data_IF_470732675535
#
_entry.id   IF_470732675535
#
_cell.length_a   1.000
_cell.length_b   1.000
_cell.length_c   1.000
_cell.angle_alpha   90.00
_cell.angle_beta   90.00
_cell.angle_gamma   90.00
#
_symmetry.space_group_name_H-M   'P 1'
#
loop_
_entity.id
_entity.type
_entity.pdbx_description
1 polymer ?
#
# COMPACT_ATOMS: atom_id res chain seq x y z
N UNK A 1 -67.50 27.93 79.20
CA UNK A 1 -66.37 27.84 78.06
C UNK A 1 -67.15 28.49 77.77
N UNK A 2 -66.01 30.31 77.41
CA UNK A 2 -66.59 31.34 76.44
C UNK A 2 -66.49 30.85 74.94
N UNK A 3 -66.81 31.43 73.76
CA UNK A 3 -66.82 31.48 72.30
C UNK A 3 -65.82 31.30 71.93
N UNK A 4 -64.82 33.09 72.52
CA UNK A 4 -63.50 33.14 72.37
C UNK A 4 -62.36 32.29 72.93
N UNK A 5 -62.56 31.01 73.80
CA UNK A 5 -61.57 30.24 74.30
C UNK A 5 -61.63 29.26 72.82
N UNK A 6 -63.13 28.99 72.41
CA UNK A 6 -62.81 27.56 71.26
C UNK A 6 -62.31 28.56 69.95
N UNK A 7 -62.65 29.30 69.41
CA UNK A 7 -61.68 29.95 68.69
C UNK A 7 -60.64 30.23 68.49
N UNK A 8 -60.13 30.62 70.04
CA UNK A 8 -58.53 30.77 70.08
C UNK A 8 -58.08 29.63 69.85
N UNK A 9 -58.62 28.24 70.33
CA UNK A 9 -58.29 26.85 70.47
C UNK A 9 -58.01 26.03 69.14
N UNK A 10 -59.20 26.64 68.22
CA UNK A 10 -59.36 26.22 66.49
C UNK A 10 -57.78 26.69 65.69
N UNK A 11 -57.71 28.29 65.98
CA UNK A 11 -56.67 28.95 65.78
C UNK A 11 -55.44 28.40 65.98
N UNK A 12 -54.96 27.97 67.28
CA UNK A 12 -53.72 27.07 67.67
C UNK A 12 -53.68 26.21 66.82
N UNK A 13 -54.75 24.85 67.21
CA UNK A 13 -54.44 23.46 66.55
C UNK A 13 -54.69 23.88 64.97
N UNK A 14 -55.58 24.58 64.10
CA UNK A 14 -54.70 24.87 63.06
C UNK A 14 -53.78 25.50 62.47
N UNK A 15 -52.91 26.49 63.33
CA UNK A 15 -51.68 26.93 63.08
C UNK A 15 -50.66 26.05 63.30
N UNK A 16 -50.80 25.05 64.48
CA UNK A 16 -49.95 23.82 64.69
C UNK A 16 -49.91 22.62 63.66
N UNK A 17 -51.17 22.53 63.02
CA UNK A 17 -51.11 21.76 61.61
C UNK A 17 -50.55 22.26 60.63
N UNK A 18 -51.04 23.40 60.10
CA UNK A 18 -50.04 24.06 59.09
C UNK A 18 -48.67 23.93 59.14
N UNK A 19 -47.89 24.03 60.39
CA UNK A 19 -46.80 24.27 60.62
C UNK A 19 -46.67 22.89 60.44
N UNK A 20 -46.78 21.89 60.59
CA UNK A 20 -46.60 20.38 60.61
C UNK A 20 -46.45 20.32 58.75
N UNK A 21 -47.96 20.62 58.06
CA UNK A 21 -47.75 20.24 56.71
C UNK A 21 -46.50 21.06 56.36
N UNK A 22 -46.29 21.95 56.43
CA UNK A 22 -44.91 22.56 56.08
C UNK A 22 -43.75 22.08 56.34
N UNK A 23 -43.53 22.13 57.48
CA UNK A 23 -42.37 21.21 57.68
C UNK A 23 -41.92 19.69 57.10
N UNK A 24 -42.89 19.28 56.86
CA UNK A 24 -42.90 17.58 56.17
C UNK A 24 -42.51 18.17 54.45
N UNK A 25 -43.17 18.91 54.31
CA UNK A 25 -43.00 19.58 52.47
C UNK A 25 -41.21 19.74 52.77
N UNK A 26 -41.51 21.02 53.55
CA UNK A 26 -39.92 21.40 53.60
C UNK A 26 -38.73 20.30 53.70
N UNK A 27 -38.99 19.17 54.59
CA UNK A 27 -37.90 17.90 54.74
C UNK A 27 -38.13 17.70 53.35
N UNK A 28 -39.18 16.99 52.47
CA UNK A 28 -39.34 16.46 51.73
C UNK A 28 -38.86 17.02 50.41
N UNK A 29 -38.78 18.44 50.26
CA UNK A 29 -38.63 19.41 49.37
C UNK A 29 -36.67 18.54 49.23
N UNK A 30 -36.34 18.98 50.48
CA UNK A 30 -34.78 18.82 50.82
C UNK A 30 -34.35 17.18 50.19
N UNK A 31 -35.12 16.08 51.13
CA UNK A 31 -35.07 14.75 50.49
C UNK A 31 -35.07 14.74 48.77
N UNK A 32 -35.46 15.65 47.99
CA UNK A 32 -35.66 15.28 46.82
C UNK A 32 -34.43 15.65 46.03
N UNK A 33 -34.00 17.27 46.87
CA UNK A 33 -33.08 18.10 46.46
C UNK A 33 -31.45 17.19 46.37
N UNK A 34 -31.03 16.18 47.61
CA UNK A 34 -30.43 15.89 47.90
C UNK A 34 -30.14 14.52 46.77
N UNK A 35 -31.46 13.79 46.87
CA UNK A 35 -31.29 12.86 45.59
C UNK A 35 -31.15 13.10 44.44
N UNK A 36 -31.47 13.91 43.88
CA UNK A 36 -30.88 14.98 42.24
C UNK A 36 -29.72 15.81 42.57
N UNK A 37 -29.06 15.54 43.39
CA UNK A 37 -27.72 16.27 43.84
C UNK A 37 -26.59 15.08 43.82
N UNK A 38 -27.02 13.90 44.71
CA UNK A 38 -26.08 12.89 43.67
C UNK A 38 -26.19 12.21 43.01
N UNK A 39 -27.45 12.21 41.98
CA UNK A 39 -27.68 11.77 41.06
C UNK A 39 -26.61 12.11 39.47
N UNK A 40 -27.44 13.63 40.39
CA UNK A 40 -26.03 14.14 38.85
C UNK A 40 -24.56 14.57 39.62
N UNK A 41 -24.46 13.79 40.48
CA UNK A 41 -23.03 13.79 40.77
C UNK A 41 -22.40 12.81 40.20
N UNK A 42 -22.91 11.39 40.54
CA UNK A 42 -23.22 10.21 39.88
C UNK A 42 -22.85 10.31 38.11
N UNK A 43 -23.62 10.69 37.43
CA UNK A 43 -23.94 10.89 36.19
C UNK A 43 -22.96 11.55 35.55
N UNK A 44 -22.40 12.81 36.34
CA UNK A 44 -21.21 13.74 35.78
C UNK A 44 -20.02 12.82 35.59
N UNK A 45 -19.40 12.21 37.14
CA UNK A 45 -18.50 11.29 36.70
C UNK A 45 -18.55 10.43 36.02
N UNK A 46 -19.90 9.63 35.77
CA UNK A 46 -19.64 8.69 34.48
C UNK A 46 -20.16 9.16 33.23
N UNK A 47 -20.21 10.15 32.91
CA UNK A 47 -19.85 11.32 31.76
C UNK A 47 -18.29 11.45 31.02
N UNK A 48 -17.57 12.00 32.31
CA UNK A 48 -16.40 12.66 32.63
C UNK A 48 -15.28 10.85 32.57
N UNK A 49 -16.01 10.02 33.20
CA UNK A 49 -14.99 8.91 32.55
C UNK A 49 -15.43 8.62 31.19
N UNK A 50 -16.27 8.30 30.80
CA UNK A 50 -16.65 7.59 29.10
C UNK A 50 -16.05 9.46 28.08
N UNK A 51 -16.54 9.93 28.41
CA UNK A 51 -15.65 11.52 27.73
C UNK A 51 -13.97 11.10 27.62
N UNK A 52 -13.05 10.72 29.36
CA UNK A 52 -11.95 10.48 28.70
C UNK A 52 -11.61 9.07 28.24
N UNK A 53 -12.35 7.79 28.11
CA UNK A 53 -11.70 6.89 27.48
C UNK A 53 -12.13 6.96 26.18
N UNK A 54 -13.23 7.69 25.30
CA UNK A 54 -13.03 7.75 23.98
C UNK A 54 -12.01 8.84 23.63
N UNK A 55 -11.93 10.29 24.48
CA UNK A 55 -10.39 10.62 23.95
C UNK A 55 -9.06 9.97 23.69
N UNK A 56 -9.26 8.68 24.75
CA UNK A 56 -7.73 8.20 24.64
C UNK A 56 -7.88 7.34 23.55
N UNK A 57 -8.86 6.72 23.00
CA UNK A 57 -9.37 5.60 22.16
C UNK A 57 -9.57 6.42 20.70
N UNK A 58 -10.02 7.56 20.59
CA UNK A 58 -9.38 8.29 19.18
C UNK A 58 -7.93 9.16 19.01
N UNK A 59 -7.55 9.66 20.65
CA UNK A 59 -5.79 9.79 19.66
C UNK A 59 -5.09 8.26 19.58
N UNK A 60 -5.79 6.98 20.13
CA UNK A 60 -4.47 6.32 19.46
C UNK A 60 -4.77 5.53 18.47
N UNK A 61 -6.47 6.07 17.99
CA UNK A 61 -6.59 5.58 16.38
C UNK A 61 -6.04 6.46 15.59
N UNK A 62 -6.10 7.48 16.10
CA UNK A 62 -5.31 8.49 14.77
C UNK A 62 -3.44 8.77 15.27
N UNK A 63 -2.70 8.31 16.07
CA UNK A 63 -1.72 7.90 15.92
C UNK A 63 -0.98 6.44 15.10
N UNK A 64 -1.98 5.37 15.53
CA UNK A 64 -1.58 4.44 14.35
C UNK A 64 -2.14 4.26 12.70
N UNK A 65 -3.30 5.90 12.70
CA UNK A 65 -3.66 6.23 11.58
C UNK A 65 -2.09 7.17 10.83
N UNK A 66 -1.42 7.45 11.64
CA UNK A 66 -0.62 8.33 11.02
C UNK A 66 0.99 7.66 11.18
N UNK A 67 0.81 6.39 11.56
CA UNK A 67 2.29 5.67 12.01
C UNK A 67 2.04 4.98 9.83
N UNK A 68 1.10 4.18 9.69
CA UNK A 68 0.42 3.61 8.47
C UNK A 68 0.48 4.76 7.48
N UNK A 69 0.01 5.89 7.56
CA UNK A 69 0.53 6.70 6.59
C UNK A 69 2.02 6.93 6.02
N UNK A 70 2.30 7.13 7.21
CA UNK A 70 3.98 7.55 7.20
C UNK A 70 4.92 6.63 6.46
N UNK A 71 4.32 4.90 7.14
CA UNK A 71 5.08 3.74 6.68
C UNK A 71 4.55 3.65 5.20
N UNK A 72 3.19 3.85 4.45
CA UNK A 72 3.03 3.60 3.34
C UNK A 72 4.02 4.97 2.26
N UNK A 73 3.52 5.99 2.93
CA UNK A 73 4.37 7.24 1.85
C UNK A 73 6.37 6.79 1.98
N UNK A 74 7.07 6.05 3.13
CA UNK A 74 7.93 5.68 3.10
C UNK A 74 8.15 4.62 2.08
N UNK A 75 7.17 3.45 1.92
CA UNK A 75 7.12 2.40 1.07
C UNK A 75 7.47 2.78 -0.47
N UNK A 76 6.16 4.09 -0.95
CA UNK A 76 6.16 4.57 -1.73
C UNK A 76 7.56 5.14 -2.52
N UNK A 77 8.04 5.92 -1.37
CA UNK A 77 9.76 6.54 -1.72
C UNK A 77 10.22 5.26 -2.32
N UNK A 78 10.36 4.71 -1.62
CA UNK A 78 11.70 3.23 -1.87
C UNK A 78 10.91 2.91 -3.00
N UNK A 79 9.81 2.55 -3.64
CA UNK A 79 9.04 2.08 -5.30
C UNK A 79 9.80 3.34 -6.07
N UNK A 80 9.66 4.29 -5.74
CA UNK A 80 10.02 5.41 -6.77
C UNK A 80 11.35 5.30 -7.31
N UNK A 81 12.52 5.07 -6.23
CA UNK A 81 13.80 5.00 -6.18
C UNK A 81 14.08 3.52 -7.48
N UNK A 82 13.45 2.68 -6.51
CA UNK A 82 13.93 1.49 -7.57
C UNK A 82 13.14 1.54 -8.86
N UNK A 83 12.38 1.78 -9.29
CA UNK A 83 11.66 2.32 -10.68
C UNK A 83 12.32 3.16 -11.12
N UNK A 84 13.46 4.22 -10.69
CA UNK A 84 14.01 5.04 -10.94
C UNK A 84 15.75 4.22 -11.72
N UNK A 85 15.61 3.15 -11.05
CA UNK A 85 17.06 2.48 -11.22
C UNK A 85 16.78 1.43 -12.47
N UNK A 86 15.98 1.02 -12.39
CA UNK A 86 15.35 0.19 -13.38
C UNK A 86 15.40 1.34 -14.70
N UNK A 87 14.62 1.92 -14.97
CA UNK A 87 14.44 2.99 -15.84
C UNK A 87 15.80 3.40 -16.32
N UNK A 88 16.88 3.74 -15.68
CA UNK A 88 18.40 4.30 -15.97
C UNK A 88 19.45 2.88 -16.06
N UNK A 89 18.61 1.92 -15.65
CA UNK A 89 19.39 0.86 -16.39
C UNK A 89 19.25 0.39 -17.57
N UNK A 90 17.85 0.34 -18.11
CA UNK A 90 17.23 -0.23 -19.09
C UNK A 90 17.77 1.15 -20.60
N UNK A 91 18.09 2.05 -19.87
CA UNK A 91 18.27 3.56 -21.10
C UNK A 91 20.14 3.12 -21.57
N UNK A 92 20.83 2.76 -20.15
CA UNK A 92 22.65 2.40 -20.39
C UNK A 92 22.18 0.72 -20.83
N UNK A 93 21.32 0.00 -21.44
CA UNK A 93 21.53 -0.63 -22.26
C UNK A 93 20.89 -0.56 -23.75
N UNK A 94 19.93 0.25 -23.34
CA UNK A 94 19.56 0.96 -25.06
C UNK A 94 20.66 1.40 -25.57
N UNK A 95 21.60 2.08 -24.61
CA UNK A 95 22.62 3.11 -25.14
C UNK A 95 24.58 1.94 -25.35
N UNK A 96 24.20 0.91 -25.50
CA UNK A 96 25.21 -0.01 -26.10
C UNK A 96 25.51 0.07 -27.18
N UNK A 97 26.96 0.48 -27.42
CA UNK A 97 27.80 0.51 -28.43
C UNK A 97 27.25 -1.26 -29.54
N UNK A 98 26.89 -0.80 -30.75
CA UNK A 98 26.73 -1.72 -31.71
C UNK A 98 27.06 -3.05 -31.64
N UNK A 99 28.50 -2.96 -31.68
CA UNK A 99 29.20 -4.50 -31.23
C UNK A 99 28.74 -4.76 -29.83
N UNK A 100 28.77 -4.59 -28.85
CA UNK A 100 28.58 -4.93 -27.28
C UNK A 100 26.97 -5.53 -27.23
N UNK A 101 26.33 -4.54 -28.24
CA UNK A 101 24.75 -5.23 -28.15
C UNK A 101 24.67 -6.57 -29.46
N UNK A 102 25.24 -6.36 -30.18
CA UNK A 102 25.49 -7.84 -30.98
C UNK A 102 25.72 -8.93 -29.96
N UNK A 103 27.21 -8.81 -29.62
CA UNK A 103 27.53 -10.00 -29.06
C UNK A 103 26.76 -10.42 -27.68
N UNK A 104 26.09 -9.25 -27.23
CA UNK A 104 25.28 -9.87 -25.73
C UNK A 104 23.78 -10.46 -26.34
N UNK A 105 23.53 -9.90 -27.64
CA UNK A 105 22.11 -10.64 -27.92
C UNK A 105 22.34 -11.80 -29.13
N UNK A 106 23.97 -12.74 -29.19
CA UNK A 106 24.49 -13.53 -29.59
C UNK A 106 24.37 -14.64 -28.20
N UNK A 107 25.14 -13.94 -27.31
CA UNK A 107 24.90 -15.11 -26.02
C UNK A 107 23.26 -15.05 -25.54
N UNK A 108 22.90 -13.99 -25.57
CA UNK A 108 21.41 -14.84 -25.20
C UNK A 108 20.61 -15.70 -25.80
N UNK A 109 20.83 -15.04 -27.31
CA UNK A 109 20.36 -16.48 -28.66
C UNK A 109 20.61 -17.69 -28.08
N UNK A 110 22.12 -17.96 -27.72
CA UNK A 110 22.21 -19.22 -27.56
C UNK A 110 21.91 -20.18 -26.04
N UNK A 111 21.81 -19.21 -25.43
CA UNK A 111 21.54 -19.74 -24.14
C UNK A 111 20.06 -20.01 -24.28
N UNK A 112 18.88 -19.38 -25.13
CA UNK A 112 17.56 -19.91 -24.97
C UNK A 112 17.23 -20.19 -26.25
N UNK A 113 18.57 -20.27 -27.10
CA UNK A 113 17.71 -21.07 -28.38
C UNK A 113 18.26 -22.95 -27.86
N UNK A 114 16.64 -23.69 -28.47
CA UNK A 114 16.53 -25.14 -28.43
C UNK A 114 17.23 -25.86 -29.63
N UNK A 115 16.28 -25.36 -30.62
CA UNK A 115 16.42 -26.29 -31.93
C UNK A 115 17.46 -25.83 -33.01
N UNK A 116 17.84 -24.47 -32.70
CA UNK A 116 18.67 -23.73 -33.90
C UNK A 116 18.08 -23.73 -35.23
N UNK A 117 16.35 -24.01 -34.69
CA UNK A 117 15.74 -23.79 -35.90
C UNK A 117 14.26 -22.03 -36.30
N UNK A 118 15.44 -22.09 -34.90
CA UNK A 118 14.08 -20.67 -34.47
C UNK A 118 14.38 -19.44 -35.51
N UNK A 119 12.99 -18.74 -35.89
CA UNK A 119 13.20 -17.15 -36.40
C UNK A 119 13.27 -16.20 -35.66
N UNK A 120 14.57 -15.44 -35.85
CA UNK A 120 14.97 -14.40 -34.89
C UNK A 120 13.65 -12.89 -35.06
N UNK A 121 13.09 -12.33 -35.03
CA UNK A 121 11.96 -11.55 -34.85
C UNK A 121 12.72 -10.38 -34.41
N UNK A 122 12.80 -9.18 -35.15
CA UNK A 122 14.33 -8.25 -34.80
C UNK A 122 12.82 -6.49 -35.07
N UNK A 123 13.25 -5.63 -35.07
CA UNK A 123 12.67 -4.48 -35.04
C UNK A 123 13.11 -3.62 -36.55
N UNK A 124 12.24 -3.21 -37.13
CA UNK A 124 12.23 -2.94 -38.47
C UNK A 124 13.86 -1.95 -38.62
N UNK A 125 14.14 -1.13 -37.80
CA UNK A 125 14.81 0.15 -37.70
C UNK A 125 16.54 -1.05 -37.61
N UNK A 126 16.07 -2.27 -36.65
CA UNK A 126 17.24 -2.65 -36.82
C UNK A 126 17.91 -4.27 -37.34
N UNK A 127 17.13 -4.14 -38.62
CA UNK A 127 17.09 -5.27 -39.22
C UNK A 127 18.86 -5.64 -40.13
N UNK A 128 19.45 -4.24 -40.54
CA UNK A 128 20.65 -4.51 -41.18
C UNK A 128 21.59 -4.65 -40.57
N UNK A 129 21.73 -4.39 -38.78
CA UNK A 129 22.44 -5.03 -37.96
C UNK A 129 22.34 -6.22 -37.17
N UNK A 130 21.46 -7.44 -37.58
CA UNK A 130 21.20 -8.37 -37.45
C UNK A 130 21.81 -8.96 -39.00
N UNK A 131 22.65 -8.48 -39.80
CA UNK A 131 22.68 -8.71 -41.14
C UNK A 131 23.36 -10.35 -40.92
N UNK A 132 23.65 -10.69 -42.43
CA UNK A 132 24.20 -12.30 -42.57
C UNK A 132 25.64 -12.87 -41.60
N UNK A 133 26.47 -11.78 -41.66
CA UNK A 133 27.72 -11.66 -40.81
C UNK A 133 27.32 -12.11 -39.48
N UNK A 134 26.35 -11.57 -38.37
CA UNK A 134 26.08 -12.27 -37.37
C UNK A 134 25.03 -13.41 -37.30
N UNK A 135 24.10 -13.99 -38.01
CA UNK A 135 23.32 -14.73 -38.78
C UNK A 135 24.69 -16.08 -39.00
N UNK A 136 25.85 -15.75 -39.52
CA UNK A 136 26.88 -16.88 -39.76
C UNK A 136 27.51 -17.16 -38.39
N UNK A 137 27.85 -16.17 -38.01
CA UNK A 137 28.74 -16.26 -37.01
C UNK A 137 27.82 -16.88 -35.60
N UNK A 138 26.43 -17.06 -35.26
CA UNK A 138 25.39 -17.35 -34.46
C UNK A 138 25.67 -19.39 -34.92
N UNK A 139 24.98 -19.41 -36.56
CA UNK A 139 25.22 -20.82 -36.78
C UNK A 139 26.57 -21.54 -36.92
N UNK A 140 27.74 -20.17 -36.86
CA UNK A 140 28.66 -21.40 -36.84
C UNK A 140 29.10 -21.68 -35.21
N UNK A 141 28.25 -21.18 -34.29
CA UNK A 141 28.88 -21.63 -32.82
C UNK A 141 27.69 -22.87 -32.27
N UNK A 142 26.63 -22.83 -33.03
CA UNK A 142 25.12 -23.99 -32.97
C UNK A 142 25.92 -25.35 -33.34
N UNK A 143 27.38 -25.64 -33.65
CA UNK A 143 28.05 -26.65 -34.18
C UNK A 143 27.39 -27.42 -34.98
N UNK A 144 27.01 -29.11 -34.54
CA UNK A 144 26.31 -30.15 -35.99
C UNK A 144 25.53 -30.13 -35.33
N UNK A 145 24.38 -29.35 -34.83
CA UNK A 145 22.90 -29.33 -34.31
C UNK A 145 22.52 -29.07 -36.18
N UNK A 146 21.88 -29.74 -36.78
CA UNK A 146 21.31 -29.37 -38.34
C UNK A 146 20.19 -28.61 -37.83
N UNK A 147 20.39 -27.20 -38.13
CA UNK A 147 19.68 -25.79 -37.95
C UNK A 147 20.35 -24.92 -38.55
N UNK A 148 19.46 -23.66 -39.25
CA UNK A 148 19.94 -22.49 -39.59
C UNK A 148 18.30 -21.35 -38.59
N UNK A 149 18.95 -20.59 -37.96
CA UNK A 149 18.93 -19.67 -37.60
C UNK A 149 18.22 -18.06 -38.31
N UNK A 150 17.55 -18.09 -38.69
CA UNK A 150 16.81 -16.90 -39.63
C UNK A 150 16.29 -15.70 -39.11
N UNK A 151 16.63 -14.77 -39.98
CA UNK A 151 15.48 -13.48 -39.93
C UNK A 151 14.08 -13.12 -39.90
N UNK A 152 13.22 -13.44 -39.31
CA UNK A 152 11.61 -12.95 -39.88
C UNK A 152 11.34 -12.14 -40.33
N UNK A 153 10.34 -12.65 -41.66
CA UNK A 153 10.25 -11.36 -42.80
C UNK A 153 9.37 -10.27 -41.68
N UNK A 154 8.70 -10.32 -41.03
CA UNK A 154 8.04 -9.89 -40.38
C UNK A 154 8.76 -9.22 -38.98
N UNK A 155 8.12 -7.72 -39.10
CA UNK A 155 9.38 -7.21 -37.80
C UNK A 155 8.75 -7.05 -36.92
N UNK A 156 9.20 -6.71 -35.67
CA UNK A 156 9.14 -6.87 -33.87
C UNK A 156 8.25 -5.41 -34.25
N UNK A 157 7.41 -5.10 -33.09
CA UNK A 157 6.72 -3.82 -32.64
C UNK A 157 7.66 -3.46 -31.18
N UNK A 158 8.97 -3.60 -30.99
CA UNK A 158 9.66 -3.55 -29.92
C UNK A 158 10.70 -2.28 -30.68
N UNK A 159 11.34 -1.73 -29.25
CA UNK A 159 12.60 -0.49 -29.63
C UNK A 159 13.84 -1.72 -29.56
N UNK A 160 13.98 -2.43 -28.70
CA UNK A 160 15.16 -3.49 -28.57
C UNK A 160 15.51 -4.79 -28.20
N UNK A 161 15.97 -5.92 -28.44
CA UNK A 161 16.29 -6.87 -28.19
C UNK A 161 15.91 -7.63 -29.52
N UNK A 162 14.91 -9.40 -28.95
CA UNK A 162 14.96 -10.11 -30.35
C UNK A 162 13.73 -10.81 -29.78
N UNK A 163 12.74 -11.49 -30.35
CA UNK A 163 12.37 -12.95 -30.08
C UNK A 163 12.11 -14.06 -31.23
N UNK A 164 12.42 -15.11 -30.70
CA UNK A 164 13.21 -16.13 -30.73
C UNK A 164 11.44 -17.23 -30.97
N UNK A 165 11.49 -17.53 -32.20
CA UNK A 165 10.24 -18.30 -32.78
C UNK A 165 10.28 -19.60 -33.64
N UNK A 166 9.77 -20.24 -33.16
CA UNK A 166 9.40 -21.83 -33.81
C UNK A 166 8.57 -22.22 -33.42
N UNK A 167 7.45 -22.20 -34.91
CA UNK A 167 6.29 -22.60 -34.89
C UNK A 167 5.14 -22.13 -33.95
N UNK A 168 4.55 -22.32 -32.83
CA UNK A 168 3.94 -22.36 -31.63
C UNK A 168 4.59 -21.86 -30.34
N UNK A 169 5.64 -21.86 -30.53
CA UNK A 169 7.40 -21.39 -29.24
C UNK A 169 7.89 -20.21 -29.33
N UNK A 170 7.63 -19.11 -28.37
CA UNK A 170 8.95 -17.93 -28.86
C UNK A 170 9.01 -17.47 -27.17
N UNK A 171 10.16 -17.30 -27.27
CA UNK A 171 11.18 -16.67 -26.17
C UNK A 171 11.48 -15.28 -26.34
N UNK A 172 10.69 -14.48 -25.42
CA UNK A 172 11.17 -12.87 -25.96
C UNK A 172 12.40 -12.73 -25.31
N UNK A 173 12.96 -11.91 -25.58
CA UNK A 173 14.08 -11.60 -24.88
C UNK A 173 14.36 -10.04 -25.12
N UNK A 174 13.31 -9.23 -25.41
CA UNK A 174 13.00 -7.92 -25.63
C UNK A 174 13.18 -7.27 -23.98
N UNK A 175 13.51 -6.04 -23.98
CA UNK A 175 14.70 -5.26 -22.77
C UNK A 175 13.35 -4.85 -21.65
N UNK A 176 12.24 -4.98 -22.34
CA UNK A 176 11.13 -4.40 -21.18
C UNK A 176 10.93 -6.36 -20.24
N UNK A 177 10.88 -7.43 -20.96
CA UNK A 177 11.22 -8.64 -20.47
C UNK A 177 11.94 -9.07 -19.56
N UNK A 178 13.17 -8.41 -20.01
CA UNK A 178 14.30 -8.84 -19.25
C UNK A 178 14.42 -7.96 -17.96
N UNK A 179 14.14 -6.34 -18.01
CA UNK A 179 14.26 -5.72 -17.07
C UNK A 179 13.29 -6.23 -16.19
N UNK A 180 12.07 -6.94 -16.66
CA UNK A 180 10.73 -7.22 -15.74
C UNK A 180 11.28 -8.89 -15.31
N UNK A 181 11.88 -9.12 -15.77
CA UNK A 181 12.15 -10.62 -15.23
C UNK A 181 13.75 -10.57 -14.39
N UNK A 182 14.31 -9.45 -14.78
CA UNK A 182 15.88 -8.84 -13.79
C UNK A 182 14.93 -8.31 -12.27
N UNK A 183 14.13 -7.94 -12.36
CA UNK A 183 13.40 -7.04 -11.16
C UNK A 183 12.89 -8.07 -10.28
N UNK A 184 11.97 -8.95 -10.87
CA UNK A 184 11.49 -9.96 -9.74
C UNK A 184 12.56 -10.73 -9.58
N UNK A 185 13.61 -11.07 -10.09
CA UNK A 185 14.91 -11.97 -9.43
C UNK A 185 15.66 -10.82 -8.33
N UNK A 186 16.44 -9.45 -8.68
CA UNK A 186 17.10 -9.09 -7.80
C UNK A 186 16.79 -7.78 -6.82
N UNK A 187 15.15 -7.32 -7.50
CA UNK A 187 14.75 -6.18 -6.52
C UNK A 187 15.05 -6.45 -4.89
N UNK A 188 15.15 -7.55 -4.25
CA UNK A 188 14.94 -7.75 -3.05
C UNK A 188 16.76 -7.37 -2.43
N UNK A 189 17.32 -8.14 -3.55
CA UNK A 189 18.66 -7.75 -3.40
C UNK A 189 19.17 -6.30 -3.65
N UNK A 190 18.83 -5.44 -3.84
CA UNK A 190 19.31 -4.55 -4.69
C UNK A 190 18.34 -3.47 -2.86
N UNK A 191 16.84 -3.69 -2.84
CA UNK A 191 16.10 -2.72 -2.07
C UNK A 191 17.12 -3.37 -0.42
N UNK A 192 17.88 -4.74 -0.09
CA UNK A 192 18.80 -4.33 1.09
C UNK A 192 20.08 -3.91 1.01
N UNK A 193 20.78 -3.21 -0.26
CA UNK A 193 21.76 -2.80 -0.36
C UNK A 193 21.08 -1.33 -0.50
N UNK A 194 20.35 -0.75 -0.81
CA UNK A 194 19.88 0.69 -0.72
C UNK A 194 18.99 1.01 0.51
N UNK A 195 18.22 -0.15 1.23
CA UNK A 195 17.94 0.42 1.67
C UNK A 195 17.63 -0.06 3.09
N UNK A 196 19.56 -0.19 4.06
CA UNK A 196 19.90 -0.95 5.02
C UNK A 196 19.28 -0.17 6.31
N UNK A 197 17.95 -0.39 6.99
CA UNK A 197 17.67 -0.70 8.30
C UNK A 197 18.53 -0.42 9.03
N UNK A 198 19.02 1.11 9.28
CA UNK A 198 19.27 1.53 10.41
C UNK A 198 18.53 0.81 11.87
#
# INVERSE_FOLDING_TARGET
MSIENILKRIEEETAAAVGEIISEAESEAEKIREDYAAEAGELKVKLERQARTKAEEEQRRLLVNEELRLRKELLERKREILDALYVEAAKRIESLERDEYLELMKMMIQRRATSFKEEIVVPEDQREIFGKEFLDSLNKTAGRKKGAISISDEPGDFSWGVILREGKRSVDLTLDVLIAQLRDRIEPDIAAVLFVDE
#
